data_IF_094436445393
#
_entry.id   IF_094436445393
#
_cell.length_a   1.000
_cell.length_b   1.000
_cell.length_c   1.000
_cell.angle_alpha   90.00
_cell.angle_beta   90.00
_cell.angle_gamma   90.00
#
_symmetry.space_group_name_H-M   'P 1'
#
loop_
_entity.id
_entity.type
_entity.pdbx_description
1 polymer ?
#
# COMPACT_ATOMS: atom_id res chain seq x y z
N UNK A 1 12.74 31.60 26.73
CA UNK A 1 11.31 32.14 25.86
C UNK A 1 10.93 31.79 24.86
N UNK A 2 12.08 30.52 23.85
CA UNK A 2 11.76 30.42 22.24
C UNK A 2 11.93 29.12 21.94
N UNK A 3 11.86 28.05 22.89
CA UNK A 3 11.95 26.86 22.76
C UNK A 3 10.82 26.19 23.03
N UNK A 4 10.11 26.83 23.69
CA UNK A 4 8.48 26.27 23.55
C UNK A 4 7.80 26.40 22.42
N UNK A 5 7.73 27.50 21.58
CA UNK A 5 6.93 27.80 20.39
C UNK A 5 7.64 27.23 19.43
N UNK A 6 8.97 26.54 19.22
CA UNK A 6 9.43 25.91 18.18
C UNK A 6 9.05 24.07 18.32
N UNK A 7 8.98 23.86 19.54
CA UNK A 7 8.41 22.59 19.96
C UNK A 7 6.59 22.72 19.75
N UNK A 8 6.29 23.47 20.01
CA UNK A 8 4.69 23.90 19.75
C UNK A 8 4.53 23.80 18.27
N UNK A 9 5.22 24.27 17.59
CA UNK A 9 5.60 24.44 15.99
C UNK A 9 5.62 23.16 15.03
N UNK A 10 6.91 22.15 15.75
CA UNK A 10 7.24 20.88 14.82
C UNK A 10 6.34 19.93 15.59
N UNK A 11 5.43 19.76 16.81
CA UNK A 11 4.31 19.09 16.91
C UNK A 11 3.37 19.39 16.28
N UNK A 12 2.10 20.96 16.13
CA UNK A 12 1.58 20.90 15.03
C UNK A 12 1.81 21.08 13.61
N UNK A 13 2.93 21.37 13.27
CA UNK A 13 3.36 20.06 12.24
C UNK A 13 3.18 18.99 11.79
N UNK A 14 3.61 18.16 12.87
CA UNK A 14 3.39 16.30 12.92
C UNK A 14 2.11 16.48 12.77
N UNK A 15 1.44 17.18 13.68
CA UNK A 15 -0.16 16.57 13.63
C UNK A 15 -0.65 17.08 12.73
N UNK A 16 -0.90 18.14 12.26
CA UNK A 16 -1.29 18.66 10.43
C UNK A 16 -0.85 17.33 9.65
N UNK A 17 0.81 17.07 9.50
CA UNK A 17 1.24 16.76 8.22
C UNK A 17 0.58 14.65 8.25
N UNK A 18 0.47 14.50 10.01
CA UNK A 18 -0.41 13.33 10.22
C UNK A 18 -2.06 13.19 9.71
N UNK A 19 -2.62 14.52 9.97
CA UNK A 19 -4.63 14.82 9.28
C UNK A 19 -4.62 15.14 7.76
N UNK A 20 -3.12 15.21 7.46
CA UNK A 20 -3.15 15.71 6.30
C UNK A 20 -2.75 14.42 5.15
N UNK A 21 -2.77 13.46 5.82
CA UNK A 21 -2.80 11.86 4.64
C UNK A 21 -4.04 11.54 4.66
N UNK A 22 -4.54 11.99 3.35
CA UNK A 22 -5.41 11.91 2.70
C UNK A 22 -7.18 11.75 3.53
N UNK A 23 -7.82 13.24 3.14
CA UNK A 23 -9.04 12.72 2.89
C UNK A 23 -9.35 12.16 1.83
N UNK A 24 -10.14 11.01 1.97
CA UNK A 24 -11.21 10.87 0.90
C UNK A 24 -12.00 10.93 0.02
N UNK A 25 -11.85 11.24 -0.90
CA UNK A 25 -13.20 11.67 -2.05
C UNK A 25 -14.78 11.30 -1.50
N UNK A 26 -14.41 10.20 -0.84
CA UNK A 26 -15.60 9.47 -0.01
C UNK A 26 -15.31 7.89 0.06
N UNK A 27 -16.24 7.49 0.91
CA UNK A 27 -16.19 6.13 1.28
C UNK A 27 -17.01 5.06 0.72
N UNK A 28 -16.62 4.24 0.07
CA UNK A 28 -17.10 3.11 -1.02
C UNK A 28 -18.32 2.64 -0.66
N UNK A 29 -17.73 1.81 0.63
CA UNK A 29 -18.47 0.89 1.85
C UNK A 29 -19.87 1.60 2.17
N UNK A 30 -19.52 3.10 2.68
CA UNK A 30 -20.95 4.10 3.07
C UNK A 30 -21.96 4.17 1.70
N UNK A 31 -21.32 4.82 0.40
CA UNK A 31 -21.82 5.14 -0.67
C UNK A 31 -22.87 3.74 -1.20
N UNK A 32 -21.77 2.62 -1.37
CA UNK A 32 -22.17 1.34 -2.42
C UNK A 32 -21.12 0.23 -1.55
N UNK A 33 -22.20 -0.12 -0.10
CA UNK A 33 -21.79 -0.92 0.52
C UNK A 33 -21.79 -2.66 -0.17
N UNK A 34 -22.25 -2.55 -1.54
CA UNK A 34 -22.85 -4.16 -2.55
C UNK A 34 -21.68 -4.10 -3.12
N UNK A 35 -21.50 -3.11 -3.56
CA UNK A 35 -19.80 -3.18 -4.94
C UNK A 35 -18.80 -3.26 -3.69
N UNK A 36 -18.95 -2.42 -2.33
CA UNK A 36 -17.54 -2.79 -1.74
C UNK A 36 -17.50 -4.56 -1.19
N UNK A 37 -18.89 -5.30 -0.88
CA UNK A 37 -18.53 -6.10 -0.56
C UNK A 37 -18.37 -7.48 -1.69
N UNK A 38 -18.76 -7.09 -3.47
CA UNK A 38 -18.69 -7.90 -4.45
C UNK A 38 -16.72 -7.87 -4.31
N UNK A 39 -15.97 -6.46 -3.97
CA UNK A 39 -14.46 -6.51 -4.27
C UNK A 39 -14.09 -7.17 -3.06
N UNK A 40 -14.62 -7.99 -1.85
CA UNK A 40 -13.87 -8.48 -0.80
C UNK A 40 -13.96 -9.68 -1.34
N UNK A 41 -14.95 -10.10 -2.02
CA UNK A 41 -15.18 -11.60 -2.27
C UNK A 41 -14.35 -11.84 -3.38
N UNK A 42 -14.10 -11.31 -4.20
CA UNK A 42 -13.03 -11.25 -5.31
C UNK A 42 -11.93 -11.53 -4.58
N UNK A 43 -11.54 -10.00 -3.65
CA UNK A 43 -10.11 -10.57 -3.19
C UNK A 43 -10.37 -12.18 -2.32
N UNK A 44 -10.99 -12.53 -1.50
CA UNK A 44 -11.00 -14.01 -0.94
C UNK A 44 -10.72 -15.15 -2.34
N UNK A 45 -11.26 -14.76 -3.00
CA UNK A 45 -11.33 -15.55 -4.10
C UNK A 45 -9.48 -15.94 -4.85
N UNK A 46 -9.23 -14.73 -5.30
CA UNK A 46 -7.58 -14.50 -5.65
C UNK A 46 -7.05 -15.14 -4.37
N UNK A 47 -7.40 -15.07 -3.06
CA UNK A 47 -6.18 -15.70 -1.77
C UNK A 47 -6.77 -16.76 -1.98
N UNK A 48 -7.53 -17.88 -2.32
CA UNK A 48 -8.21 -18.97 -2.74
C UNK A 48 -7.07 -19.71 -3.73
N UNK A 49 -6.88 -19.20 -4.29
CA UNK A 49 -6.51 -19.51 -6.06
C UNK A 49 -5.05 -20.16 -5.63
N UNK A 50 -4.40 -20.16 -4.74
CA UNK A 50 -2.83 -21.10 -4.44
C UNK A 50 -1.55 -20.66 -4.67
N UNK A 51 -1.67 -19.21 -4.93
CA UNK A 51 -1.02 -18.50 -4.84
C UNK A 51 -0.02 -17.91 -3.93
N UNK A 52 0.89 -18.01 -3.85
CA UNK A 52 1.83 -17.49 -2.16
C UNK A 52 1.48 -16.27 -1.78
N UNK A 53 1.47 -15.93 -0.57
CA UNK A 53 1.13 -14.66 -0.06
C UNK A 53 2.18 -13.62 -0.63
N UNK A 54 3.69 -13.96 -0.69
CA UNK A 54 4.41 -13.06 -1.16
C UNK A 54 4.71 -12.56 -2.69
N UNK A 55 4.14 -13.44 -3.29
CA UNK A 55 3.96 -13.82 -5.07
C UNK A 55 2.61 -12.66 -5.33
N UNK A 56 1.75 -12.59 -4.43
CA UNK A 56 0.37 -12.22 -4.54
C UNK A 56 0.91 -10.89 -4.14
N UNK A 57 1.32 -10.46 -3.03
CA UNK A 57 1.15 -8.72 -2.83
C UNK A 57 2.84 -8.54 -3.88
N UNK A 58 3.70 -8.69 -4.41
CA UNK A 58 4.41 -8.31 -5.30
C UNK A 58 3.62 -8.20 -7.00
N UNK A 59 2.61 -9.30 -7.11
CA UNK A 59 1.82 -8.35 -8.36
C UNK A 59 0.80 -7.20 -7.60
N UNK A 60 0.59 -7.60 -6.88
CA UNK A 60 -0.35 -6.14 -6.59
C UNK A 60 0.56 -4.88 -6.46
N UNK A 61 1.70 -5.01 -6.27
CA UNK A 61 2.42 -4.00 -6.12
C UNK A 61 2.74 -3.30 -7.48
N UNK A 62 3.28 -4.63 -8.23
CA UNK A 62 3.17 -3.89 -10.09
C UNK A 62 2.20 -3.76 -10.39
N UNK A 63 0.50 -3.91 -10.32
CA UNK A 63 -0.25 -3.61 -10.44
C UNK A 63 -0.24 -2.02 -10.24
N UNK A 64 -0.14 -2.06 -9.23
CA UNK A 64 -0.62 -0.39 -8.59
C UNK A 64 0.96 0.18 -8.58
N UNK A 65 1.93 0.04 -8.96
CA UNK A 65 2.89 1.19 -9.93
C UNK A 65 2.65 1.72 -11.26
N UNK A 66 2.07 0.78 -12.19
CA UNK A 66 1.28 0.58 -13.17
C UNK A 66 0.37 1.71 -13.27
N UNK A 67 -1.01 1.59 -12.41
CA UNK A 67 -1.97 2.32 -12.10
C UNK A 67 -2.00 3.79 -11.45
N UNK A 68 -0.66 4.12 -10.77
CA UNK A 68 -0.14 5.10 -10.29
C UNK A 68 -1.03 5.20 -8.27
N UNK A 69 -1.67 4.41 -7.87
CA UNK A 69 -2.25 4.05 -6.90
C UNK A 69 -1.14 4.15 -5.37
N UNK A 70 -1.17 5.21 -4.94
CA UNK A 70 0.06 5.48 -3.97
C UNK A 70 -1.00 4.92 -2.38
N UNK A 71 -2.01 4.79 -2.39
CA UNK A 71 -2.63 3.60 -1.53
C UNK A 71 -2.24 2.53 -1.78
N UNK A 72 -2.59 2.25 -2.60
CA UNK A 72 -2.53 0.15 -2.77
C UNK A 72 -1.08 -0.03 -2.67
N UNK A 73 0.19 0.95 -3.17
CA UNK A 73 1.58 0.85 -2.61
C UNK A 73 2.07 0.77 -1.53
N UNK A 74 1.39 1.69 -0.78
CA UNK A 74 1.50 1.90 0.64
C UNK A 74 0.70 0.74 1.15
N UNK A 75 0.09 0.04 1.14
CA UNK A 75 -0.88 -1.27 2.22
C UNK A 75 0.22 -2.34 1.48
N UNK A 76 0.34 -2.74 -0.02
CA UNK A 76 1.03 -3.54 -0.34
C UNK A 76 2.70 -4.14 -0.08
N UNK A 77 3.54 -3.49 -0.18
CA UNK A 77 4.20 -2.86 0.47
C UNK A 77 4.78 -3.26 1.69
N UNK A 78 3.64 -2.40 2.46
CA UNK A 78 3.67 -3.40 4.07
C UNK A 78 3.30 -4.89 4.59
N UNK A 79 2.85 -5.19 3.69
CA UNK A 79 2.21 -6.25 3.66
C UNK A 79 3.35 -7.47 3.26
N UNK A 80 3.94 -7.20 2.16
CA UNK A 80 4.84 -8.32 1.46
C UNK A 80 6.26 -7.93 2.69
N UNK A 81 6.40 -6.90 3.52
CA UNK A 81 7.71 -7.01 3.93
C UNK A 81 6.99 -7.72 5.51
N UNK A 82 5.96 -7.36 5.81
CA UNK A 82 5.12 -8.45 6.97
C UNK A 82 5.03 -9.72 6.53
N UNK A 83 5.07 -10.07 5.20
CA UNK A 83 5.13 -11.54 4.90
C UNK A 83 6.84 -12.05 4.51
N UNK A 84 7.49 -11.12 5.15
CA UNK A 84 9.35 -11.55 4.94
C UNK A 84 9.99 -11.21 3.66
N UNK A 85 9.42 -10.64 2.39
CA UNK A 85 9.96 -9.93 1.59
C UNK A 85 10.98 -9.20 1.17
N UNK A 86 11.89 -9.16 0.69
CA UNK A 86 13.00 -8.38 0.01
C UNK A 86 12.96 -7.08 -0.25
N UNK A 87 13.01 -6.19 0.69
CA UNK A 87 12.56 -4.66 0.70
C UNK A 87 13.33 -4.34 -0.88
N UNK A 88 14.71 -4.78 -1.25
CA UNK A 88 15.54 -4.71 -2.51
C UNK A 88 14.68 -5.18 -3.78
N UNK A 89 14.05 -6.23 -3.66
CA UNK A 89 13.19 -7.24 -4.30
C UNK A 89 12.04 -6.05 -4.76
N UNK A 90 11.59 -5.77 -4.00
CA UNK A 90 9.95 -4.68 -4.05
C UNK A 90 10.99 -3.24 -4.73
N UNK A 91 12.20 -2.97 -4.72
CA UNK A 91 12.53 -1.53 -5.79
C UNK A 91 12.95 -1.92 -6.84
N UNK A 92 13.15 -2.93 -7.15
CA UNK A 92 13.90 -3.42 -8.34
C UNK A 92 12.20 -4.00 -9.12
N UNK A 93 11.55 -4.20 -8.90
CA UNK A 93 10.25 -5.02 -9.38
C UNK A 93 9.65 -3.96 -10.41
N UNK A 94 9.75 -3.26 -10.63
CA UNK A 94 9.26 -1.77 -11.69
C UNK A 94 9.98 -2.78 -13.29
N UNK A 95 11.32 -2.98 -12.88
CA UNK A 95 12.32 -3.63 -13.72
C UNK A 95 12.25 -4.83 -13.74
N UNK A 96 11.05 -5.56 -12.63
CA UNK A 96 11.38 -7.18 -13.26
C UNK A 96 11.69 -7.79 -14.24
N UNK A 97 11.45 -8.33 -15.78
CA UNK A 97 12.37 -8.41 -16.42
C UNK A 97 13.36 -8.09 -16.84
N UNK A 98 14.29 -7.60 -16.43
CA UNK A 98 15.96 -7.30 -16.74
C UNK A 98 16.18 -8.51 -15.51
N UNK A 99 15.58 -8.93 -14.37
CA UNK A 99 16.26 -9.68 -13.46
C UNK A 99 15.63 -11.04 -12.52
N UNK A 100 15.36 -11.73 -14.54
CA UNK A 100 14.73 -13.16 -13.95
C UNK A 100 14.90 -13.79 -12.78
N UNK A 101 16.45 -13.95 -12.62
CA UNK A 101 16.83 -14.56 -11.84
C UNK A 101 16.36 -14.52 -9.73
N UNK A 102 15.47 -12.91 -10.05
CA UNK A 102 15.44 -12.83 -8.70
C UNK A 102 13.43 -12.85 -8.74
N UNK A 103 12.95 -12.89 -9.73
CA UNK A 103 11.63 -13.44 -9.65
C UNK A 103 11.07 -14.76 -10.13
N UNK A 104 12.29 -15.58 -10.33
CA UNK A 104 11.66 -16.74 -10.62
C UNK A 104 11.14 -17.82 -10.05
#
# INVERSE_FOLDING_TARGET
MQDGLFLTFVLNKKQNMENSVTESRFDLNSVLPAAYNSLLEVEKFVHSAGINKIQLELLKIRASQINGCAFCLNMHIKDAIKYGEDVKRIFVLSAWQEAPNWFN
#
